data_IF_412638242942
#
_entry.id   IF_412638242942
#
_cell.length_a   1.000
_cell.length_b   1.000
_cell.length_c   1.000
_cell.angle_alpha   90.00
_cell.angle_beta   90.00
_cell.angle_gamma   90.00
#
_symmetry.space_group_name_H-M   'P 1'
#
loop_
_entity.id
_entity.type
_entity.pdbx_description
1 polymer ?
#
# COMPACT_ATOMS: atom_id res chain seq x y z
N UNK A 1 -29.12 3.71 9.03
CA UNK A 1 -28.41 4.01 8.34
C UNK A 1 -27.13 3.36 7.98
N UNK A 2 -27.07 2.30 7.05
CA UNK A 2 -25.85 1.19 7.64
C UNK A 2 -24.31 1.94 7.12
N UNK A 3 -22.95 1.48 7.48
CA UNK A 3 -22.55 0.80 7.14
C UNK A 3 -21.17 1.99 6.56
N UNK A 4 -21.28 3.01 7.38
CA UNK A 4 -19.94 4.35 6.73
C UNK A 4 -18.75 3.75 6.91
N UNK A 5 -18.67 2.69 6.68
CA UNK A 5 -17.05 2.45 6.01
C UNK A 5 -15.72 2.74 7.66
N UNK A 6 -15.64 1.60 8.25
CA UNK A 6 -14.40 1.76 8.74
C UNK A 6 -13.12 1.99 7.64
N UNK A 7 -12.82 3.34 8.03
CA UNK A 7 -12.07 4.32 7.26
C UNK A 7 -10.79 3.44 7.25
N UNK A 8 -10.12 2.90 6.26
CA UNK A 8 -9.21 1.68 6.00
C UNK A 8 -7.98 2.77 6.29
N UNK A 9 -7.15 2.05 7.34
CA UNK A 9 -5.72 2.53 7.95
C UNK A 9 -5.30 3.14 6.63
N UNK A 10 -5.55 3.21 5.04
CA UNK A 10 -4.51 3.87 4.42
C UNK A 10 -5.20 4.49 3.57
N UNK A 11 -6.55 4.84 3.64
CA UNK A 11 -7.30 6.01 2.66
C UNK A 11 -6.69 7.09 2.66
N UNK A 12 -5.48 7.56 3.20
CA UNK A 12 -4.41 9.38 3.04
C UNK A 12 -4.11 8.31 1.69
N UNK A 13 -2.82 7.22 2.21
CA UNK A 13 -2.41 7.28 1.21
C UNK A 13 -2.79 6.54 -0.45
N UNK A 14 -4.18 5.88 -0.41
CA UNK A 14 -5.15 5.20 -1.32
C UNK A 14 -4.98 6.54 -2.21
N UNK A 15 -5.90 8.30 -1.17
CA UNK A 15 -6.47 9.29 -2.15
C UNK A 15 -4.85 9.61 -2.76
N UNK A 16 -3.70 9.81 -2.01
CA UNK A 16 -2.77 10.60 -2.69
C UNK A 16 -2.25 9.94 -4.06
N UNK A 17 -2.31 8.49 -3.79
CA UNK A 17 -2.22 7.45 -5.06
C UNK A 17 -3.41 7.65 -6.40
N UNK A 18 -4.43 8.23 -6.20
CA UNK A 18 -5.43 8.81 -7.33
C UNK A 18 -5.19 10.16 -7.70
N UNK A 19 -4.65 11.15 -6.24
CA UNK A 19 -4.78 12.43 -7.52
C UNK A 19 -3.11 12.04 -7.86
N UNK A 20 -1.94 10.79 -7.97
CA UNK A 20 -1.18 11.14 -8.95
C UNK A 20 -1.15 10.51 -10.25
N UNK A 21 -2.56 9.53 -10.00
CA UNK A 21 -3.03 8.99 -11.11
C UNK A 21 -3.52 10.03 -11.82
N UNK A 22 -4.72 11.00 -11.50
CA UNK A 22 -5.43 11.76 -12.19
C UNK A 22 -4.51 12.34 -12.90
N UNK A 23 -3.21 13.25 -12.49
CA UNK A 23 -1.80 14.06 -13.06
C UNK A 23 -1.71 13.05 -14.25
N UNK A 24 -1.49 11.95 -14.20
CA UNK A 24 -0.56 11.03 -15.32
C UNK A 24 -1.72 10.63 -15.97
N UNK A 25 -3.17 10.29 -16.08
CA UNK A 25 -4.01 10.07 -17.45
C UNK A 25 -3.98 8.04 -16.85
N UNK A 26 -3.65 7.97 -15.41
CA UNK A 26 -3.85 6.18 -14.49
C UNK A 26 -2.73 5.47 -15.06
N UNK A 27 -2.15 6.18 -15.53
CA UNK A 27 -0.35 5.89 -15.13
C UNK A 27 0.75 5.89 -14.52
N UNK A 28 0.26 4.29 -14.04
CA UNK A 28 0.97 3.94 -12.50
C UNK A 28 2.37 3.61 -12.27
N UNK A 29 2.76 3.67 -13.60
CA UNK A 29 4.04 3.75 -13.68
C UNK A 29 5.20 5.12 -13.40
N UNK A 30 4.20 6.22 -13.66
CA UNK A 30 4.81 7.12 -12.91
C UNK A 30 4.92 7.49 -11.12
N UNK A 31 3.45 6.94 -11.25
CA UNK A 31 3.02 7.03 -9.48
C UNK A 31 3.56 5.92 -9.07
N UNK A 32 4.53 5.63 -9.15
CA UNK A 32 5.38 4.03 -8.25
C UNK A 32 5.62 4.27 -7.04
N UNK A 33 5.92 6.00 -6.17
CA UNK A 33 6.35 6.06 -5.08
C UNK A 33 4.76 5.84 -4.30
N UNK A 34 3.55 6.46 -4.44
CA UNK A 34 2.26 6.44 -3.98
C UNK A 34 2.02 5.12 -4.05
N UNK A 35 1.97 4.46 -5.02
CA UNK A 35 1.84 2.79 -5.01
C UNK A 35 2.93 1.90 -4.21
N UNK A 36 3.88 2.43 -3.74
CA UNK A 36 4.91 1.67 -3.08
C UNK A 36 3.87 2.32 -1.66
N UNK A 37 3.68 3.54 -1.36
CA UNK A 37 3.41 3.70 0.20
C UNK A 37 1.97 3.17 0.66
N UNK A 38 1.18 3.53 -0.49
CA UNK A 38 -0.19 2.68 -1.04
C UNK A 38 -0.05 1.12 0.26
N UNK A 39 0.63 0.11 -0.75
CA UNK A 39 1.37 -0.51 -0.57
C UNK A 39 2.03 -1.41 1.11
N UNK A 40 2.62 -0.16 1.26
CA UNK A 40 3.55 -0.22 2.47
C UNK A 40 2.28 -0.20 3.39
N UNK A 41 1.68 0.26 3.87
CA UNK A 41 0.07 0.68 4.74
C UNK A 41 -0.74 -0.40 4.55
N UNK A 42 -0.98 -0.80 3.00
CA UNK A 42 -1.72 -2.23 3.20
C UNK A 42 -1.08 -3.14 3.16
N UNK A 43 0.28 -3.30 3.57
CA UNK A 43 0.92 -4.55 4.05
C UNK A 43 0.98 -4.91 4.96
N UNK A 44 1.20 -3.81 5.48
CA UNK A 44 1.56 -3.46 7.70
C UNK A 44 -0.09 -3.66 8.19
N UNK A 45 -1.30 -3.73 7.32
CA UNK A 45 -1.94 -3.95 7.74
C UNK A 45 -2.65 -5.65 8.36
N UNK A 46 -1.72 -6.51 7.27
CA UNK A 46 -1.56 -7.95 6.87
C UNK A 46 -0.63 -8.27 8.01
N UNK A 47 0.39 -7.80 8.45
CA UNK A 47 1.49 -8.67 9.23
C UNK A 47 1.56 -8.62 10.69
N UNK A 48 -0.22 -8.72 10.98
CA UNK A 48 -0.31 -9.70 12.01
C UNK A 48 -0.83 -10.92 11.49
N UNK A 49 0.05 -11.35 10.33
CA UNK A 49 -0.46 -13.27 9.79
C UNK A 49 0.72 -13.05 8.71
N UNK A 50 1.97 -12.84 8.88
CA UNK A 50 2.78 -13.67 8.51
C UNK A 50 3.98 -13.45 9.09
N UNK A 51 4.22 -13.99 9.93
CA UNK A 51 6.04 -14.69 10.24
C UNK A 51 6.75 -15.00 9.08
N UNK A 52 7.66 -14.79 8.73
CA UNK A 52 8.79 -15.56 7.86
C UNK A 52 8.38 -15.43 6.70
N UNK A 53 9.51 -14.92 5.68
CA UNK A 53 10.41 -15.19 4.89
C UNK A 53 11.17 -14.32 3.95
N UNK A 54 12.39 -14.08 4.22
CA UNK A 54 13.84 -14.30 3.61
C UNK A 54 14.83 -13.11 3.55
N UNK A 55 15.46 -13.79 4.11
CA UNK A 55 16.98 -13.48 3.80
C UNK A 55 18.28 -12.93 4.62
N UNK A 56 18.88 -13.76 5.28
CA UNK A 56 20.53 -13.84 5.23
C UNK A 56 21.02 -15.52 5.49
N UNK A 57 21.47 -15.64 4.03
CA UNK A 57 21.98 -16.83 3.65
C UNK A 57 23.15 -16.80 4.07
N UNK A 58 23.76 -17.04 5.59
CA UNK A 58 25.60 -16.94 5.59
C UNK A 58 25.80 -18.31 6.50
N UNK A 59 26.29 -19.55 5.98
CA UNK A 59 27.18 -20.82 6.29
C UNK A 59 27.99 -21.01 5.35
N UNK A 60 29.24 -21.02 5.03
CA UNK A 60 30.08 -22.24 4.73
C UNK A 60 30.74 -22.80 5.97
#
# INVERSE_FOLDING_TARGET
MEGKMEKTKCERQYNQLLECLDDFDRNWGKCQEELKTFRLCYNKGNENKTTEGNGKKNIP
#
